data_IF_701161704839
#
_entry.id   IF_701161704839
#
_cell.length_a   1.000
_cell.length_b   1.000
_cell.length_c   1.000
_cell.angle_alpha   90.00
_cell.angle_beta   90.00
_cell.angle_gamma   90.00
#
_symmetry.space_group_name_H-M   'P 1'
#
loop_
_entity.id
_entity.type
_entity.pdbx_description
1 polymer ?
#
# COMPACT_ATOMS: atom_id res chain seq x y z
N UNK A 1 -15.82 7.63 12.87
CA UNK A 1 -16.64 8.43 11.96
C UNK A 1 -15.64 8.18 10.50
N UNK A 2 -15.69 8.73 9.51
CA UNK A 2 -14.86 8.53 8.27
C UNK A 2 -15.14 10.15 7.86
N UNK A 3 -13.84 10.63 7.41
CA UNK A 3 -14.01 12.76 6.39
C UNK A 3 -13.27 11.60 5.10
N UNK A 4 -13.67 13.35 4.12
CA UNK A 4 -13.30 13.58 2.93
C UNK A 4 -12.41 14.64 2.96
N UNK A 5 -12.06 14.95 4.08
CA UNK A 5 -11.26 15.69 4.31
C UNK A 5 -9.76 15.69 4.29
N UNK A 6 -8.82 15.48 3.08
CA UNK A 6 -7.93 15.28 2.79
C UNK A 6 -6.73 15.81 2.70
N UNK A 7 -5.56 15.93 3.90
CA UNK A 7 -4.85 17.29 3.29
C UNK A 7 -3.64 16.39 2.38
N UNK A 8 -3.61 17.52 0.78
CA UNK A 8 -3.14 16.96 0.11
C UNK A 8 -1.48 17.73 -0.22
N UNK A 9 -0.50 17.05 -0.79
CA UNK A 9 1.16 17.84 -0.70
C UNK A 9 1.29 17.12 -2.04
N UNK A 10 2.16 18.03 -2.84
CA UNK A 10 2.88 17.44 -4.17
C UNK A 10 4.12 17.40 -3.70
N UNK A 11 4.84 16.16 -3.95
CA UNK A 11 6.01 15.73 -4.19
C UNK A 11 7.00 15.79 -5.02
N UNK A 12 7.64 16.80 -5.10
CA UNK A 12 8.74 16.87 -6.66
C UNK A 12 10.19 16.09 -6.77
N UNK A 13 9.77 15.16 -7.40
CA UNK A 13 11.02 14.00 -7.89
C UNK A 13 12.06 14.22 -8.28
N UNK A 14 12.11 16.03 -8.98
CA UNK A 14 13.48 16.26 -9.70
C UNK A 14 13.88 16.55 -8.07
N UNK A 15 14.03 17.10 -6.74
CA UNK A 15 14.85 17.25 -5.93
C UNK A 15 15.42 16.32 -5.85
N UNK A 16 16.62 16.50 -4.72
CA UNK A 16 17.31 15.67 -4.52
C UNK A 16 16.56 15.00 -3.47
N UNK A 17 16.52 13.19 -2.90
CA UNK A 17 15.79 12.55 -2.04
C UNK A 17 15.57 13.39 -0.28
N UNK A 18 17.26 13.79 -0.28
CA UNK A 18 17.18 14.41 1.27
C UNK A 18 16.18 15.16 1.42
N UNK A 19 15.95 16.03 0.87
CA UNK A 19 15.58 17.75 0.63
C UNK A 19 14.13 17.10 0.20
N UNK A 20 13.32 16.31 -0.51
CA UNK A 20 12.15 16.01 -0.97
C UNK A 20 11.16 16.20 0.15
N UNK A 21 11.40 16.08 1.02
CA UNK A 21 9.75 16.09 1.97
C UNK A 21 9.81 16.68 2.74
N UNK A 22 11.18 18.13 2.75
CA UNK A 22 11.20 18.96 3.56
C UNK A 22 9.70 20.04 3.46
N UNK A 23 8.74 20.11 2.77
CA UNK A 23 7.80 21.10 2.94
C UNK A 23 6.59 20.11 3.61
N UNK A 24 6.68 18.95 3.31
CA UNK A 24 5.61 18.17 4.41
C UNK A 24 6.26 17.86 5.51
N UNK A 25 7.47 17.50 6.07
CA UNK A 25 8.05 17.03 6.97
C UNK A 25 8.02 18.55 7.46
N UNK A 26 7.79 20.17 7.63
CA UNK A 26 7.72 20.66 8.18
C UNK A 26 6.42 21.15 8.92
N UNK A 27 5.12 20.54 8.35
CA UNK A 27 3.88 20.62 8.54
C UNK A 27 3.57 19.32 9.64
N UNK A 28 3.91 18.05 9.08
CA UNK A 28 3.80 16.54 9.15
C UNK A 28 4.36 16.36 10.58
N UNK A 29 5.32 16.85 10.84
CA UNK A 29 6.93 16.09 11.64
C UNK A 29 5.87 15.51 12.91
N UNK A 30 5.25 15.98 13.58
CA UNK A 30 4.53 15.62 14.81
C UNK A 30 3.65 14.60 14.76
N UNK A 31 2.72 14.00 13.79
CA UNK A 31 1.83 12.91 13.21
C UNK A 31 3.20 12.55 13.13
N UNK A 32 4.57 12.30 12.16
CA UNK A 32 5.11 11.33 11.95
C UNK A 32 6.07 10.86 13.26
N UNK A 33 6.28 11.67 14.13
CA UNK A 33 6.51 11.65 15.33
C UNK A 33 5.66 10.41 16.31
N UNK A 34 4.76 11.01 16.43
CA UNK A 34 3.76 10.08 17.19
C UNK A 34 3.68 8.48 16.76
N UNK A 35 3.85 8.64 14.93
CA UNK A 35 3.41 7.29 14.81
C UNK A 35 4.83 6.48 14.55
N UNK A 36 6.12 7.00 14.69
CA UNK A 36 7.31 5.99 14.52
C UNK A 36 7.25 5.74 16.23
N UNK A 37 7.07 6.83 17.04
CA UNK A 37 6.84 6.44 18.51
C UNK A 37 5.84 5.18 18.54
N UNK A 38 4.99 4.97 18.16
CA UNK A 38 4.30 3.62 18.56
C UNK A 38 4.75 2.96 17.73
N UNK A 39 5.31 2.81 16.37
CA UNK A 39 6.00 1.65 16.21
C UNK A 39 7.29 0.96 16.88
N UNK A 40 7.95 1.69 17.29
CA UNK A 40 9.44 2.00 17.63
C UNK A 40 9.10 0.90 18.87
N UNK A 41 8.24 1.78 20.13
CA UNK A 41 8.26 1.73 21.26
C UNK A 41 7.04 -0.08 21.25
N UNK A 42 6.34 -0.11 20.09
CA UNK A 42 5.71 -2.20 20.25
C UNK A 42 6.95 -2.74 19.66
N UNK A 43 8.24 -1.89 18.72
CA UNK A 43 9.36 -3.23 18.38
C UNK A 43 10.23 -3.50 19.61
N UNK A 44 10.18 -2.39 20.48
CA UNK A 44 11.27 -2.12 21.23
C UNK A 44 10.61 -3.20 22.85
N UNK A 45 9.26 -3.41 22.80
CA UNK A 45 8.92 -4.15 23.72
C UNK A 45 9.30 -5.66 23.74
N UNK A 46 9.59 -6.12 22.22
CA UNK A 46 9.77 -7.24 22.16
C UNK A 46 11.24 -7.40 22.06
N UNK A 47 11.90 -6.51 21.97
CA UNK A 47 13.36 -6.54 21.91
C UNK A 47 14.09 -6.22 22.72
N UNK A 48 15.05 -7.51 23.26
CA UNK A 48 15.94 -6.91 24.14
C UNK A 48 17.17 -5.87 24.33
N UNK A 49 17.31 -4.49 24.94
CA UNK A 49 17.79 -3.18 24.93
C UNK A 49 19.35 -3.43 23.94
N UNK A 50 19.90 -4.25 24.59
CA UNK A 50 21.14 -4.93 24.09
C UNK A 50 21.04 -5.06 22.38
N UNK A 51 20.22 -5.82 22.00
CA UNK A 51 20.08 -5.85 20.63
C UNK A 51 19.57 -5.01 20.00
N UNK A 52 18.76 -3.99 20.65
CA UNK A 52 18.04 -2.82 19.45
C UNK A 52 18.94 -1.93 18.47
N UNK A 53 19.92 -1.45 19.69
CA UNK A 53 21.22 -0.58 18.78
C UNK A 53 21.99 -1.39 17.58
N UNK A 54 22.55 -2.90 17.64
CA UNK A 54 23.12 -3.79 17.04
C UNK A 54 22.15 -3.81 15.84
N UNK A 55 20.88 -4.19 15.70
CA UNK A 55 19.92 -4.53 14.89
C UNK A 55 19.74 -3.37 14.10
N UNK A 56 19.73 -2.58 14.58
CA UNK A 56 19.22 -1.22 14.06
C UNK A 56 20.95 -0.68 12.69
N UNK A 57 21.60 -0.92 13.46
CA UNK A 57 23.06 -0.58 12.31
C UNK A 57 23.23 -1.75 11.48
N UNK A 58 22.82 -2.79 11.86
CA UNK A 58 22.68 -3.87 10.98
C UNK A 58 21.94 -3.79 9.36
N UNK A 59 20.86 -3.42 10.26
CA UNK A 59 19.40 -3.13 8.89
C UNK A 59 20.15 -1.78 8.33
N UNK A 60 20.44 -1.03 8.57
CA UNK A 60 21.06 0.26 8.46
C UNK A 60 22.32 0.02 7.11
N UNK A 61 23.35 -1.33 7.84
CA UNK A 61 24.52 -1.64 6.75
C UNK A 61 23.64 -2.14 5.25
N UNK A 62 22.55 -3.39 5.78
CA UNK A 62 21.96 -3.98 4.77
C UNK A 62 21.02 -3.68 4.04
N UNK A 63 20.22 -2.20 3.92
CA UNK A 63 19.73 -1.31 3.05
C UNK A 63 20.65 -0.69 2.43
N UNK A 64 21.71 0.30 2.74
CA UNK A 64 22.31 0.96 2.33
C UNK A 64 23.05 0.33 0.57
N UNK A 65 22.84 -0.82 0.70
CA UNK A 65 23.33 -1.84 -1.30
C UNK A 65 22.54 -1.39 -1.83
N UNK A 66 21.17 -1.41 -1.61
CA UNK A 66 20.23 -1.52 -2.33
C UNK A 66 19.36 -0.07 -2.21
N UNK A 67 19.80 0.04 -3.63
CA UNK A 67 18.93 1.40 -4.21
C UNK A 67 17.83 1.74 -4.26
N UNK A 68 17.06 0.79 -4.18
CA UNK A 68 14.96 0.68 -4.34
C UNK A 68 14.77 0.87 -3.33
N UNK A 69 15.51 1.22 -2.12
CA UNK A 69 14.89 1.57 -0.58
C UNK A 69 14.44 2.95 0.10
N UNK A 70 14.78 4.37 -1.37
CA UNK A 70 15.00 5.61 -1.18
C UNK A 70 15.56 5.95 0.60
N UNK A 71 16.26 5.70 0.58
CA UNK A 71 17.47 5.94 1.73
C UNK A 71 17.45 7.43 1.96
N UNK A 72 17.96 8.18 1.00
CA UNK A 72 17.64 9.44 0.64
C UNK A 72 16.66 9.81 1.88
N UNK A 73 15.19 9.94 1.09
CA UNK A 73 14.23 9.97 1.50
C UNK A 73 14.10 9.64 3.31
N UNK A 74 14.21 8.41 3.81
CA UNK A 74 13.85 8.56 5.08
C UNK A 74 15.34 9.12 5.69
N UNK A 75 16.35 9.30 5.50
CA UNK A 75 17.45 10.29 5.52
C UNK A 75 17.04 11.65 6.02
N UNK A 76 16.27 12.02 5.01
CA UNK A 76 15.39 13.45 4.75
C UNK A 76 14.37 13.22 6.22
N UNK A 77 13.77 12.29 6.51
CA UNK A 77 12.62 12.31 7.68
C UNK A 77 13.30 11.98 9.27
N UNK A 78 14.45 11.13 9.17
CA UNK A 78 15.68 11.43 10.08
C UNK A 78 16.21 12.50 10.55
N UNK A 79 16.44 13.45 9.54
CA UNK A 79 16.49 14.61 10.37
C UNK A 79 15.74 15.61 10.94
N UNK A 80 14.81 15.49 10.33
CA UNK A 80 13.53 16.21 10.42
C UNK A 80 12.82 15.87 12.08
N UNK A 81 12.69 14.56 12.52
CA UNK A 81 12.28 14.21 13.37
C UNK A 81 13.27 13.92 14.65
N UNK A 82 14.69 14.32 14.03
CA UNK A 82 15.90 14.19 15.26
C UNK A 82 16.00 12.87 15.99
N UNK A 83 15.88 11.82 14.73
CA UNK A 83 16.15 10.76 15.02
C UNK A 83 17.01 9.86 14.12
N UNK A 84 17.89 8.53 14.24
CA UNK A 84 18.47 8.04 13.51
C UNK A 84 17.94 7.21 13.00
N UNK A 85 18.11 6.68 11.31
CA UNK A 85 17.57 7.09 10.33
C UNK A 85 16.74 5.76 10.10
N UNK A 86 17.70 4.92 11.03
CA UNK A 86 17.38 3.15 11.26
C UNK A 86 16.24 3.07 11.61
N UNK A 87 15.53 4.29 12.76
CA UNK A 87 14.31 4.09 13.07
C UNK A 87 13.49 4.51 12.60
N UNK A 88 13.54 5.47 11.43
CA UNK A 88 12.69 5.73 10.15
C UNK A 88 12.63 4.79 9.58
N UNK A 89 13.64 4.08 8.99
CA UNK A 89 13.69 2.45 8.56
C UNK A 89 12.63 1.63 8.93
N UNK A 90 13.13 1.41 10.01
CA UNK A 90 11.85 0.17 10.93
C UNK A 90 10.36 0.91 10.25
N UNK A 91 10.04 2.14 10.69
CA UNK A 91 9.07 2.26 10.48
C UNK A 91 8.26 2.38 9.24
N UNK A 92 9.40 2.13 8.10
CA UNK A 92 8.90 1.95 6.98
C UNK A 92 8.93 0.23 6.30
N UNK A 93 9.63 -0.83 7.09
CA UNK A 93 9.30 -1.62 7.47
C UNK A 93 7.88 -1.87 7.80
N UNK A 94 6.95 -1.72 8.41
CA UNK A 94 5.92 -1.84 8.99
C UNK A 94 5.04 -3.15 9.05
N UNK A 95 4.86 -2.99 6.86
CA UNK A 95 4.37 -3.86 6.55
C UNK A 95 4.74 -5.55 6.67
N UNK A 96 6.25 -5.83 6.69
CA UNK A 96 7.32 -6.95 6.96
C UNK A 96 7.27 -7.05 8.34
N UNK A 97 7.15 -6.17 9.08
CA UNK A 97 6.96 -6.38 10.85
C UNK A 97 6.06 -7.14 11.21
N UNK A 98 4.84 -6.67 10.78
CA UNK A 98 3.55 -7.26 10.81
C UNK A 98 3.62 -8.93 10.56
N UNK A 99 4.06 -9.65 9.69
CA UNK A 99 3.81 -10.74 9.23
C UNK A 99 5.19 -11.21 10.29
N UNK A 100 5.79 -10.81 10.84
CA UNK A 100 6.90 -11.44 11.90
C UNK A 100 6.10 -11.25 13.40
N UNK A 101 5.44 -10.13 13.83
CA UNK A 101 5.41 -10.15 14.89
C UNK A 101 3.32 -11.12 14.78
N UNK A 102 2.93 -11.39 13.88
CA UNK A 102 1.43 -12.54 13.82
C UNK A 102 0.74 -11.50 14.82
N UNK A 103 0.62 -10.13 14.56
CA UNK A 103 -0.54 -9.47 15.33
C UNK A 103 -0.75 -8.26 15.66
N UNK A 104 -0.20 -7.66 14.21
CA UNK A 104 -0.61 -6.13 13.55
C UNK A 104 -1.29 -6.64 12.57
N UNK A 105 -2.67 -6.76 12.87
CA UNK A 105 -3.97 -7.18 11.95
C UNK A 105 -3.85 -6.20 10.63
N UNK A 106 -3.52 -6.49 9.48
CA UNK A 106 -3.75 -6.09 8.22
C UNK A 106 -4.86 -6.48 7.47
N UNK A 107 -5.82 -6.10 7.17
CA UNK A 107 -7.09 -6.82 6.40
C UNK A 107 -7.03 -5.87 5.09
N UNK A 108 -7.51 -6.14 4.20
CA UNK A 108 -7.77 -5.40 3.29
C UNK A 108 -8.63 -6.00 2.21
N UNK A 109 -9.65 -4.96 1.86
CA UNK A 109 -10.50 -5.58 0.72
C UNK A 109 -10.69 -5.22 -0.46
N UNK A 110 -10.09 -5.36 -1.72
CA UNK A 110 -10.03 -4.46 -3.02
C UNK A 110 -10.88 -4.73 -3.83
N UNK A 111 -11.38 -3.94 -4.76
CA UNK A 111 -12.50 -4.41 -5.52
C UNK A 111 -12.22 -3.42 -7.34
N UNK A 112 -12.60 -4.30 -8.36
CA UNK A 112 -12.35 -3.59 -9.78
C UNK A 112 -13.41 -3.81 -10.44
N UNK A 113 -14.02 -2.78 -10.83
CA UNK A 113 -15.51 -2.76 -11.26
C UNK A 113 -15.57 -2.30 -12.79
N UNK A 114 -15.87 -2.81 -13.90
CA UNK A 114 -15.86 -1.95 -15.23
C UNK A 114 -17.21 -1.23 -15.34
N UNK A 115 -17.24 -0.05 -15.95
CA UNK A 115 -18.25 1.02 -15.79
C UNK A 115 -18.07 2.02 -17.60
N UNK A 116 -19.06 2.25 -17.77
CA UNK A 116 -18.74 3.08 -19.41
C UNK A 116 -18.05 4.19 -19.13
N UNK A 117 -17.56 4.63 -18.00
CA UNK A 117 -16.30 5.71 -18.13
C UNK A 117 -15.11 5.30 -17.59
N UNK A 118 -14.79 4.10 -17.56
CA UNK A 118 -13.90 2.95 -17.15
C UNK A 118 -13.77 2.43 -16.11
N UNK A 119 -12.61 2.08 -15.94
CA UNK A 119 -13.04 0.78 -14.34
C UNK A 119 -12.65 1.55 -13.25
N UNK A 120 -13.18 0.96 -12.42
CA UNK A 120 -13.09 1.97 -11.03
C UNK A 120 -12.37 0.98 -10.02
N UNK A 121 -11.12 1.57 -9.29
CA UNK A 121 -10.52 0.69 -8.68
C UNK A 121 -10.96 1.01 -6.95
N UNK A 122 -11.42 -0.05 -6.25
CA UNK A 122 -12.02 0.26 -4.86
C UNK A 122 -10.95 -0.24 -3.61
N UNK A 123 -10.93 0.45 -2.48
CA UNK A 123 -10.00 -0.24 -1.57
C UNK A 123 -10.60 0.04 -0.49
N UNK A 124 -10.90 -0.90 1.05
CA UNK A 124 -10.50 -0.55 2.33
C UNK A 124 -8.66 -0.94 2.73
N UNK A 125 -8.46 -0.25 3.30
CA UNK A 125 -7.51 -0.71 3.99
C UNK A 125 -7.69 -0.94 5.58
N UNK A 126 -7.79 -1.99 6.55
CA UNK A 126 -7.79 -2.42 7.42
C UNK A 126 -6.64 -2.91 8.49
N UNK A 127 -6.43 -1.87 9.80
CA UNK A 127 -4.94 -1.86 9.89
C UNK A 127 -5.24 -1.35 11.60
N UNK A 128 -4.86 -2.78 12.68
CA UNK A 128 -4.85 -2.27 13.80
C UNK A 128 -4.38 -1.17 15.05
N UNK A 129 -3.30 -0.61 14.01
CA UNK A 129 -2.94 0.89 14.54
C UNK A 129 -3.66 2.06 13.91
N UNK A 130 -4.58 2.40 14.68
CA UNK A 130 -5.57 3.09 13.92
C UNK A 130 -5.35 4.61 13.92
N UNK A 131 -4.00 5.19 15.03
CA UNK A 131 -3.92 6.12 14.62
C UNK A 131 -3.41 6.30 13.39
N UNK A 132 -3.26 5.53 12.48
CA UNK A 132 -3.02 5.75 11.08
C UNK A 132 -4.00 6.25 9.89
N UNK A 133 -5.64 5.88 10.15
CA UNK A 133 -6.68 6.67 9.93
C UNK A 133 -6.49 8.26 9.88
N UNK A 134 -6.24 8.96 10.97
CA UNK A 134 -6.04 10.41 11.03
C UNK A 134 -5.21 10.87 10.17
N UNK A 135 -3.80 9.69 10.26
CA UNK A 135 -2.86 10.90 9.47
C UNK A 135 -2.62 10.21 8.18
N UNK A 136 -3.68 9.76 7.32
CA UNK A 136 -3.91 9.39 6.16
C UNK A 136 -3.98 11.30 5.19
N UNK A 137 -2.85 10.76 4.34
CA UNK A 137 -2.89 11.74 3.19
C UNK A 137 -2.88 11.83 1.83
N UNK A 138 -2.97 12.24 0.98
CA UNK A 138 -2.93 12.45 -0.56
C UNK A 138 -1.64 13.24 -0.95
N UNK A 139 -0.45 11.96 -1.65
CA UNK A 139 0.72 12.78 -1.89
C UNK A 139 0.43 12.66 -3.54
N UNK A 140 0.63 13.73 -4.25
CA UNK A 140 0.99 13.83 -5.78
C UNK A 140 2.20 13.81 -6.05
N UNK A 141 3.19 12.87 -6.94
CA UNK A 141 4.44 12.94 -7.04
C UNK A 141 4.35 12.87 -8.52
N UNK A 142 5.33 14.26 -8.71
CA UNK A 142 5.44 15.22 -10.17
C UNK A 142 7.16 14.71 -10.51
N UNK A 143 7.61 14.30 -11.65
CA UNK A 143 9.33 14.26 -12.60
C UNK A 143 8.68 14.84 -14.25
N UNK A 144 9.13 15.90 -14.46
CA UNK A 144 8.61 16.41 -15.87
C UNK A 144 7.07 16.48 -15.66
N UNK A 145 7.00 15.53 -17.02
CA UNK A 145 5.65 14.99 -17.63
C UNK A 145 4.72 14.07 -16.77
N UNK A 146 5.76 13.17 -16.14
CA UNK A 146 5.01 12.38 -15.12
C UNK A 146 4.43 12.71 -13.46
N UNK A 147 3.27 12.16 -14.11
CA UNK A 147 2.70 12.31 -12.45
C UNK A 147 1.48 10.95 -12.35
N UNK A 148 1.88 10.75 -10.61
CA UNK A 148 1.42 9.85 -9.98
C UNK A 148 1.10 10.37 -8.97
N UNK A 149 -0.40 9.47 -8.24
CA UNK A 149 -0.82 10.04 -7.18
C UNK A 149 -0.96 8.73 -6.01
N UNK A 150 -0.51 9.56 -4.90
CA UNK A 150 -1.13 7.91 -3.60
C UNK A 150 -1.54 7.96 -2.38
N UNK A 151 -2.13 6.82 -2.00
CA UNK A 151 -2.86 7.71 -0.31
C UNK A 151 -2.17 7.11 0.11
N UNK A 152 -1.47 7.66 1.40
CA UNK A 152 -0.79 7.12 2.40
C UNK A 152 -0.68 8.04 3.03
N UNK A 153 0.62 7.93 4.28
CA UNK A 153 0.72 8.26 6.12
C UNK A 153 2.14 9.29 5.79
N UNK A 154 2.55 10.35 5.96
CA UNK A 154 3.65 11.18 6.16
C UNK A 154 4.84 9.95 6.56
N UNK A 155 5.82 10.09 6.35
CA UNK A 155 6.89 9.21 7.17
C UNK A 155 7.19 8.21 6.13
N UNK A 156 6.00 7.35 5.68
CA UNK A 156 6.05 6.10 5.37
C UNK A 156 6.81 6.43 3.39
N UNK A 157 7.80 6.07 2.89
CA UNK A 157 8.14 6.57 1.29
C UNK A 157 7.44 5.36 0.83
N UNK A 158 6.90 4.24 1.55
CA UNK A 158 6.47 3.40 0.28
C UNK A 158 4.90 3.46 -0.33
N UNK A 159 4.36 2.63 -0.89
CA UNK A 159 2.85 3.05 -1.33
C UNK A 159 2.26 1.93 -1.40
N UNK A 160 0.96 1.98 -0.49
CA UNK A 160 0.08 0.70 -0.41
C UNK A 160 -1.01 0.88 -1.51
N UNK A 161 -1.61 2.17 -1.68
CA UNK A 161 -2.40 2.27 -3.04
C UNK A 161 -2.01 3.96 -3.68
N UNK A 162 -1.85 3.73 -5.34
CA UNK A 162 -1.48 4.81 -5.91
C UNK A 162 -2.37 4.45 -7.18
N UNK A 163 -1.91 5.31 -8.22
CA UNK A 163 -2.41 6.16 -9.99
C UNK A 163 -1.38 6.61 -10.69
N UNK A 164 -0.91 5.99 -11.33
CA UNK A 164 -0.54 6.90 -12.38
C UNK A 164 -1.04 7.35 -13.42
N UNK A 165 -1.19 8.92 -13.21
CA UNK A 165 -2.08 9.81 -14.29
C UNK A 165 -1.70 9.80 -16.32
N UNK A 166 -2.56 10.24 -16.78
CA UNK A 166 -2.13 10.27 -18.13
C UNK A 166 -2.64 9.24 -18.86
N UNK A 167 -2.71 9.02 -20.61
CA UNK A 167 -3.27 8.70 -21.22
C UNK A 167 -3.18 6.78 -20.88
N UNK A 168 -1.81 6.48 -20.60
CA UNK A 168 -1.23 4.84 -19.83
C UNK A 168 -1.24 4.83 -18.77
N UNK A 169 -2.07 5.20 -17.89
CA UNK A 169 -2.32 5.61 -16.41
C UNK A 169 -3.12 4.01 -16.20
N UNK A 170 -2.81 3.66 -15.08
CA UNK A 170 -3.29 2.64 -14.43
C UNK A 170 -2.97 3.07 -12.69
N UNK A 171 -3.90 2.02 -11.79
CA UNK A 171 -3.81 2.09 -10.45
C UNK A 171 -3.49 0.68 -10.21
N UNK A 172 -2.13 0.85 -8.54
CA UNK A 172 -2.07 -0.40 -7.95
C UNK A 172 -2.67 -0.03 -6.76
N UNK A 173 -3.63 -1.42 -5.77
CA UNK A 173 -3.29 -1.53 -4.77
C UNK A 173 -2.37 -2.56 -4.24
N UNK A 174 -2.05 -2.56 -2.64
CA UNK A 174 -1.39 -3.57 -2.24
C UNK A 174 -2.34 -3.88 -0.84
N UNK A 175 -2.88 -5.37 -1.22
CA UNK A 175 -3.40 -6.27 0.20
C UNK A 175 -2.23 -7.21 0.64
N UNK A 176 -2.56 -7.25 2.56
CA UNK A 176 -1.17 -8.23 3.13
C UNK A 176 -2.01 -9.59 2.76
N UNK A 177 -0.73 -10.72 2.22
CA UNK A 177 -1.44 -12.01 2.33
C UNK A 177 -0.99 -13.14 3.96
N UNK A 178 -0.79 -13.93 3.79
CA UNK A 178 -0.40 -14.63 4.99
C UNK A 178 1.17 -14.85 4.99
N UNK A 179 1.90 -15.09 5.66
CA UNK A 179 3.26 -14.88 6.10
C UNK A 179 3.68 -16.17 5.67
N UNK A 180 4.33 -16.82 4.68
CA UNK A 180 4.96 -17.76 4.26
C UNK A 180 6.05 -18.59 4.62
N UNK A 181 6.80 -16.82 4.62
CA UNK A 181 8.66 -17.46 4.85
C UNK A 181 8.34 -16.10 5.59
N UNK A 182 9.66 -15.86 6.84
CA UNK A 182 10.13 -14.72 6.95
C UNK A 182 11.03 -14.14 5.77
N UNK A 183 10.57 -12.70 6.42
CA UNK A 183 10.52 -11.36 5.21
C UNK A 183 12.06 -11.69 4.84
N UNK A 184 12.82 -11.21 3.72
CA UNK A 184 14.28 -11.66 2.94
C UNK A 184 14.64 -9.85 2.83
N UNK A 185 15.51 -9.72 2.35
CA UNK A 185 16.68 -8.53 2.15
C UNK A 185 16.20 -8.37 1.43
N UNK A 186 15.20 -8.36 0.45
CA UNK A 186 14.67 -8.06 -0.96
C UNK A 186 13.98 -6.64 -0.69
N UNK A 187 13.41 -5.81 -1.80
CA UNK A 187 12.69 -4.62 -1.86
C UNK A 187 11.54 -4.99 -1.17
N UNK A 188 10.94 -4.05 -0.23
CA UNK A 188 9.61 -4.13 0.37
C UNK A 188 8.31 -4.14 -0.64
N UNK A 189 7.77 -4.79 -0.90
CA UNK A 189 6.25 -4.75 -1.51
C UNK A 189 5.67 -3.24 -1.64
N UNK A 190 6.02 -2.56 -0.86
CA UNK A 190 5.10 -1.18 -0.74
C UNK A 190 6.45 -0.24 -1.59
N UNK A 191 7.57 -0.36 -1.38
CA UNK A 191 8.64 0.28 -1.80
C UNK A 191 8.75 -0.19 -3.73
N UNK A 192 8.62 -1.32 -4.19
CA UNK A 192 8.18 -2.04 -5.37
C UNK A 192 7.00 -0.96 -5.77
N UNK A 193 5.91 -1.35 -5.19
CA UNK A 193 4.81 -0.44 -5.72
C UNK A 193 5.46 1.13 -6.84
N UNK A 194 5.97 1.60 -5.40
CA UNK A 194 6.45 2.90 -5.22
C UNK A 194 7.56 3.41 -6.45
N UNK A 195 8.44 2.10 -6.80
CA UNK A 195 9.40 2.28 -7.89
C UNK A 195 8.72 1.86 -9.12
N UNK A 196 7.48 1.21 -9.41
CA UNK A 196 7.10 0.85 -9.95
C UNK A 196 5.48 2.34 -11.15
N UNK A 197 5.39 2.52 -9.82
CA UNK A 197 4.84 4.06 -10.35
C UNK A 197 5.62 5.43 -11.03
N UNK A 198 6.66 4.97 -10.06
CA UNK A 198 7.72 6.00 -10.75
C UNK A 198 8.29 5.86 -12.12
N UNK A 199 8.66 4.33 -12.80
CA UNK A 199 9.50 3.89 -13.52
C UNK A 199 8.71 3.52 -14.68
N UNK A 200 7.27 2.41 -14.63
CA UNK A 200 6.63 1.93 -15.43
C UNK A 200 5.67 2.87 -16.50
N UNK A 201 5.68 2.71 -17.93
CA UNK A 201 5.20 3.68 -18.54
C UNK A 201 3.37 3.03 -18.82
N UNK A 202 3.19 1.78 -18.62
CA UNK A 202 2.01 1.37 -18.46
C UNK A 202 1.37 0.13 -18.22
N UNK A 203 0.03 -0.35 -18.11
CA UNK A 203 -0.08 -1.60 -17.43
C UNK A 203 0.51 -2.47 -17.48
N UNK A 204 0.99 -2.97 -18.89
CA UNK A 204 1.51 -4.31 -18.83
C UNK A 204 3.25 -4.55 -18.75
N UNK A 205 3.87 -2.95 -18.44
CA UNK A 205 4.97 -3.12 -17.84
C UNK A 205 4.88 -2.71 -16.26
N UNK A 206 3.99 -2.39 -15.85
CA UNK A 206 3.57 -2.54 -14.09
C UNK A 206 3.60 -4.12 -13.92
N UNK A 207 2.53 -4.80 -14.59
CA UNK A 207 2.30 -6.02 -14.43
C UNK A 207 3.50 -7.11 -14.44
N UNK A 208 4.15 -6.65 -15.04
CA UNK A 208 5.71 -7.71 -15.60
C UNK A 208 6.53 -7.41 -14.15
N UNK A 209 6.97 -5.93 -14.22
CA UNK A 209 7.72 -5.44 -12.59
C UNK A 209 7.21 -6.05 -11.74
N UNK A 210 5.73 -6.09 -11.24
CA UNK A 210 5.08 -6.68 -10.16
C UNK A 210 5.16 -8.33 -9.97
N UNK A 211 5.21 -8.92 -11.00
CA UNK A 211 5.17 -10.15 -11.39
C UNK A 211 7.08 -10.99 -11.39
N UNK A 212 7.87 -10.15 -11.51
CA UNK A 212 9.43 -10.62 -11.47
C UNK A 212 10.26 -10.12 -10.46
N UNK A 213 9.76 -8.91 -9.91
CA UNK A 213 10.46 -8.36 -8.89
C UNK A 213 10.53 -8.82 -7.50
N UNK A 214 12.20 -10.07 -7.49
CA UNK A 214 11.90 -10.31 -6.07
C UNK A 214 11.79 -9.41 -4.92
N UNK A 215 10.55 -9.64 -4.08
CA UNK A 215 9.65 -9.01 -3.02
C UNK A 215 10.15 -9.70 -1.52
N UNK A 216 10.55 -8.79 -0.52
CA UNK A 216 10.97 -9.39 1.23
C UNK A 216 10.01 -10.03 1.48
N UNK A 217 8.34 -9.87 1.19
CA UNK A 217 7.42 -10.84 1.93
C UNK A 217 6.55 -10.70 0.82
N UNK A 218 5.69 -11.81 1.56
CA UNK A 218 4.39 -12.14 0.61
C UNK A 218 3.50 -11.44 0.82
N UNK A 219 2.47 -11.13 -0.54
CA UNK A 219 1.27 -9.75 -0.89
C UNK A 219 1.05 -10.14 -2.04
N UNK A 220 -0.30 -9.43 -2.07
CA UNK A 220 -1.16 -9.54 -3.78
C UNK A 220 -1.34 -7.90 -3.39
N UNK A 221 -0.87 -8.00 -5.70
CA UNK A 221 -1.16 -6.58 -5.86
C UNK A 221 -2.24 -6.84 -6.66
N UNK A 222 -3.03 -5.62 -6.72
CA UNK A 222 -4.44 -5.23 -8.03
C UNK A 222 -3.89 -4.32 -9.01
N UNK A 223 -3.94 -4.40 -9.85
CA UNK A 223 -3.25 -3.40 -11.18
C UNK A 223 -4.28 -3.32 -11.83
N UNK A 224 -5.18 -2.16 -12.44
CA UNK A 224 -6.29 -2.09 -12.78
C UNK A 224 -5.61 -0.54 -14.19
N UNK A 225 -5.98 -0.92 -15.26
CA UNK A 225 -5.64 -0.62 -16.37
C UNK A 225 -6.87 0.73 -16.94
N UNK A 226 -5.96 1.71 -17.57
CA UNK A 226 -7.14 3.38 -18.21
C UNK A 226 -7.46 2.69 -19.57
N UNK A 227 -6.69 2.14 -20.57
CA UNK A 227 -6.94 2.20 -22.04
C UNK A 227 -8.02 0.27 -22.34
N UNK A 228 -7.41 -0.47 -21.33
CA UNK A 228 -8.54 -1.50 -21.22
C UNK A 228 -9.34 -1.89 -20.50
N UNK A 229 -10.51 -2.87 -20.44
CA UNK A 229 -11.14 -3.49 -19.62
C UNK A 229 -10.21 -4.71 -18.90
N UNK A 230 -8.91 -4.43 -18.74
CA UNK A 230 -7.98 -5.55 -18.15
C UNK A 230 -7.99 -4.79 -17.14
N UNK A 231 -8.44 -5.80 -15.55
CA UNK A 231 -7.67 -5.66 -14.25
C UNK A 231 -6.47 -6.94 -14.14
N UNK A 232 -5.72 -7.44 -13.00
CA UNK A 232 -4.86 -8.70 -12.85
C UNK A 232 -5.38 -8.54 -11.36
N UNK A 233 -5.18 -9.62 -10.50
CA UNK A 233 -4.42 -9.64 -9.16
C UNK A 233 -2.87 -10.93 -9.54
N UNK A 234 -1.96 -10.25 -8.96
CA UNK A 234 -0.78 -10.61 -8.70
C UNK A 234 -0.43 -11.27 -7.34
N UNK A 235 -0.68 -12.52 -6.80
CA UNK A 235 -0.38 -13.11 -6.03
C UNK A 235 1.08 -13.54 -5.85
N UNK A 236 1.73 -13.19 -4.43
CA UNK A 236 3.53 -12.95 -4.70
C UNK A 236 3.71 -14.06 -3.39
N UNK A 237 4.71 -14.53 -3.38
CA UNK A 237 5.39 -15.25 -2.60
C UNK A 237 6.84 -15.28 -2.88
N UNK A 238 7.69 -14.12 -2.18
CA UNK A 238 9.13 -13.78 -2.50
C UNK A 238 9.16 -13.38 -4.07
N UNK A 239 9.90 -15.13 -4.46
CA UNK A 239 10.48 -15.06 -5.95
C UNK A 239 8.99 -15.90 -6.97
N UNK A 240 8.04 -16.09 -6.28
CA UNK A 240 7.22 -16.57 -6.90
C UNK A 240 6.34 -15.89 -7.36
N UNK A 241 5.35 -15.83 -8.32
CA UNK A 241 4.12 -15.49 -8.89
C UNK A 241 3.05 -16.22 -9.19
N UNK A 242 1.92 -15.40 -9.27
CA UNK A 242 0.75 -16.45 -10.06
C UNK A 242 0.03 -14.80 -10.42
N UNK A 243 -0.67 -14.91 -11.57
CA UNK A 243 -1.40 -13.70 -12.13
C UNK A 243 -2.79 -14.23 -12.70
N UNK A 244 -3.72 -14.10 -12.21
CA UNK A 244 -5.11 -13.83 -12.58
C UNK A 244 -5.60 -12.44 -13.28
N UNK A 245 -5.88 -12.43 -14.31
CA UNK A 245 -6.35 -11.22 -15.57
C UNK A 245 -7.97 -11.70 -15.25
N UNK A 246 -8.13 -10.15 -15.53
CA UNK A 246 -10.37 -10.35 -15.58
C UNK A 246 -10.22 -9.05 -16.86
N UNK A 247 -11.01 -9.74 -17.67
CA UNK A 247 -11.51 -8.73 -19.20
C UNK A 247 -13.20 -8.05 -19.19
N UNK A 248 -13.49 -6.77 -18.76
CA UNK A 248 -14.71 -6.56 -18.89
C UNK A 248 -15.52 -6.97 -17.34
N UNK A 249 -15.01 -8.03 -16.48
CA UNK A 249 -15.94 -8.12 -15.38
C UNK A 249 -15.23 -7.70 -14.16
N UNK A 250 -16.31 -7.42 -12.93
CA UNK A 250 -15.59 -7.30 -11.59
C UNK A 250 -14.65 -7.98 -10.89
N UNK A 251 -13.31 -7.52 -10.35
CA UNK A 251 -12.41 -8.47 -9.35
C UNK A 251 -12.36 -8.56 -8.41
N UNK A 252 -12.08 -9.14 -7.36
CA UNK A 252 -12.09 -8.92 -5.93
C UNK A 252 -11.15 -9.48 -5.50
N UNK A 253 -10.73 -8.97 -4.30
CA UNK A 253 -8.94 -9.94 -3.92
C UNK A 253 -9.34 -9.07 -2.24
N UNK A 254 -8.97 -9.81 -1.23
CA UNK A 254 -8.99 -9.82 0.62
C UNK A 254 -7.36 -10.23 0.79
N UNK A 255 -7.62 -11.22 1.18
CA UNK A 255 -6.09 -11.24 2.36
C UNK A 255 -5.92 -12.76 2.28
N UNK A 256 -6.47 -13.34 1.33
CA UNK A 256 -5.99 -14.88 0.74
C UNK A 256 -5.26 -15.59 -0.36
N UNK A 257 -4.78 -16.40 -0.65
CA UNK A 257 -4.57 -16.81 -1.91
C UNK A 257 -5.87 -17.72 -2.78
N UNK A 258 -5.84 -17.07 -3.78
CA UNK A 258 -6.80 -17.99 -4.40
C UNK A 258 -5.93 -18.93 -5.31
N UNK A 259 -5.03 -18.43 -5.88
CA UNK A 259 -4.07 -19.71 -6.79
C UNK A 259 -3.92 -21.20 -6.18
N UNK A 260 -4.39 -21.86 -7.05
CA UNK A 260 -4.05 -23.81 -6.85
C UNK A 260 -2.34 -23.91 -5.92
N UNK A 261 -1.62 -23.50 -6.54
CA UNK A 261 -0.40 -23.26 -5.77
C UNK A 261 0.30 -22.81 -4.95
N UNK A 262 -0.47 -21.82 -4.04
CA UNK A 262 -0.70 -21.37 -2.87
C UNK A 262 -2.24 -21.52 -2.12
N UNK A 263 -2.70 -21.32 -2.07
CA UNK A 263 -4.14 -21.71 -1.51
C UNK A 263 -3.43 -22.72 -0.09
N UNK A 264 -2.10 -23.53 -0.18
CA UNK A 264 -2.17 -24.20 1.35
C UNK A 264 -1.44 -23.50 2.32
N UNK A 265 -1.05 -22.50 1.33
CA UNK A 265 -0.52 -21.11 2.95
C UNK A 265 -1.37 -20.38 3.71
N UNK A 266 -2.59 -20.85 3.39
CA UNK A 266 -4.07 -19.80 3.67
C UNK A 266 -3.72 -19.62 5.18
N UNK A 267 -3.84 -19.00 6.15
CA UNK A 267 -3.93 -18.81 7.66
C UNK A 267 -5.43 -19.33 8.23
N UNK A 268 -5.84 -20.43 8.51
CA UNK A 268 -6.75 -21.10 9.08
C UNK A 268 -7.09 -19.88 10.09
N UNK A 269 -6.84 -19.15 10.67
CA UNK A 269 -7.02 -18.32 11.95
C UNK A 269 -7.85 -16.65 11.25
N UNK A 270 -7.53 -16.20 10.18
CA UNK A 270 -7.88 -15.25 9.33
C UNK A 270 -8.86 -15.83 7.96
N UNK A 271 -9.06 -17.05 7.63
CA UNK A 271 -9.42 -17.17 6.02
C UNK A 271 -10.69 -17.14 6.24
N UNK A 272 -11.61 -17.43 7.56
CA UNK A 272 -13.11 -17.00 7.28
C UNK A 272 -13.24 -15.64 7.37
N UNK A 273 -12.81 -14.54 8.17
CA UNK A 273 -12.95 -13.28 7.50
C UNK A 273 -12.81 -13.03 6.44
N UNK A 274 -11.33 -13.26 5.91
CA UNK A 274 -11.21 -12.85 4.09
C UNK A 274 -11.94 -13.19 3.45
N UNK A 275 -12.75 -14.27 3.35
CA UNK A 275 -13.87 -15.14 2.58
C UNK A 275 -14.55 -14.08 2.80
N UNK A 276 -15.51 -13.95 3.90
CA UNK A 276 -16.48 -13.15 4.40
C UNK A 276 -16.51 -12.26 3.35
N UNK A 277 -15.45 -10.88 4.00
CA UNK A 277 -15.22 -10.05 3.20
C UNK A 277 -15.06 -9.81 1.52
N UNK A 278 -14.30 -10.86 0.70
CA UNK A 278 -14.49 -11.39 -0.34
C UNK A 278 -16.09 -11.32 -0.89
N UNK A 279 -16.77 -12.35 -0.26
CA UNK A 279 -18.18 -13.00 -0.90
C UNK A 279 -19.24 -11.60 -0.78
N UNK A 280 -18.80 -10.42 0.30
CA UNK A 280 -19.89 -9.55 0.48
C UNK A 280 -19.08 -8.13 -0.38
N UNK A 281 -18.10 -8.19 -0.64
CA UNK A 281 -17.12 -7.29 -2.06
C UNK A 281 -17.92 -7.81 -3.40
N UNK A 282 -17.89 -8.90 -3.80
CA UNK A 282 -18.02 -9.29 -4.65
C UNK A 282 -19.84 -9.52 -4.82
N UNK A 283 -20.40 -9.34 -3.92
CA UNK A 283 -21.82 -9.58 -4.09
C UNK A 283 -22.78 -7.91 -4.56
N UNK A 284 -22.13 -7.02 -3.76
CA UNK A 284 -21.82 -5.47 -3.38
C UNK A 284 -21.58 -4.81 -5.68
N UNK A 285 -20.75 -5.48 -6.22
CA UNK A 285 -19.85 -5.15 -7.40
C UNK A 285 -20.61 -6.02 -8.61
N UNK A 286 -21.18 -7.21 -7.88
CA UNK A 286 -21.81 -7.69 -8.97
C UNK A 286 -23.07 -7.02 -9.74
N UNK A 287 -23.83 -6.43 -9.20
CA UNK A 287 -24.93 -4.99 -9.91
C UNK A 287 -24.28 -4.39 -11.09
N UNK A 288 -25.52 -4.40 -11.55
CA UNK A 288 -25.32 -3.87 -13.12
C UNK A 288 -24.80 -1.96 -12.82
N UNK A 289 -24.28 -1.42 -14.04
CA UNK A 289 -24.51 -0.40 -13.74
C UNK A 289 -24.01 0.55 -12.74
N UNK A 290 -22.56 0.29 -12.43
CA UNK A 290 -21.89 1.33 -12.14
C UNK A 290 -21.66 2.42 -11.99
N UNK A 291 -21.38 3.54 -11.53
CA UNK A 291 -21.26 4.86 -11.14
C UNK A 291 -19.79 4.85 -10.62
N UNK A 292 -18.79 5.67 -10.42
CA UNK A 292 -17.57 6.08 -9.57
C UNK A 292 -18.07 5.86 -7.92
N UNK A 293 -19.38 6.83 -7.89
CA UNK A 293 -20.15 7.20 -6.55
C UNK A 293 -20.29 5.78 -5.84
N UNK A 294 -21.21 4.80 -6.45
CA UNK A 294 -21.60 3.46 -5.96
C UNK A 294 -20.63 3.05 -5.97
N UNK A 295 -19.79 2.57 -6.42
CA UNK A 295 -18.81 1.68 -6.79
C UNK A 295 -17.69 2.19 -5.81
N UNK A 296 -17.69 3.22 -4.94
CA UNK A 296 -17.16 3.55 -3.65
C UNK A 296 -17.75 3.01 -2.52
N UNK A 297 -19.14 2.93 -2.64
CA UNK A 297 -20.10 3.04 -1.52
C UNK A 297 -20.41 1.76 -1.24
N UNK A 298 -20.12 0.39 -2.37
CA UNK A 298 -19.79 -0.65 -1.98
C UNK A 298 -18.46 -0.90 -0.83
N UNK A 299 -17.64 0.04 -0.76
CA UNK A 299 -16.94 -0.44 0.44
C UNK A 299 -17.28 -0.44 1.52
N UNK A 300 -18.33 -0.23 1.57
CA UNK A 300 -19.61 -0.15 2.93
C UNK A 300 -19.81 -1.99 3.56
N UNK A 301 -19.54 -2.45 2.53
CA UNK A 301 -19.72 -3.75 2.93
C UNK A 301 -19.11 -4.63 3.42
N UNK A 302 -17.88 -4.29 2.98
CA UNK A 302 -16.08 -4.94 3.81
C UNK A 302 -15.77 -3.69 4.33
N UNK A 303 -16.16 -2.40 5.21
CA UNK A 303 -15.81 -2.00 6.15
C UNK A 303 -15.88 -2.40 7.68
N UNK A 304 -14.65 -2.84 8.23
CA UNK A 304 -14.61 -3.47 9.80
C UNK A 304 -14.06 -2.54 10.57
N UNK A 305 -14.40 -2.57 12.00
CA UNK A 305 -13.99 -1.52 13.28
C UNK A 305 -12.79 -1.47 12.98
N UNK A 306 -11.75 -2.04 11.82
CA UNK A 306 -9.95 -1.55 12.06
C UNK A 306 -10.18 -1.18 10.44
N UNK A 307 -11.06 -0.66 10.02
CA UNK A 307 -10.81 0.24 8.54
C UNK A 307 -10.44 1.66 8.96
N UNK A 308 -9.12 1.84 8.36
CA UNK A 308 -8.46 3.20 8.77
C UNK A 308 -9.06 4.33 7.24
N UNK A 309 -8.93 3.39 5.91
CA UNK A 309 -8.92 4.23 5.01
C UNK A 309 -9.74 3.87 3.97
N UNK A 310 -10.43 4.32 3.35
CA UNK A 310 -11.74 3.66 2.03
C UNK A 310 -10.93 4.75 0.21
N UNK A 311 -10.73 4.37 -0.68
CA UNK A 311 -10.08 4.76 -1.40
C UNK A 311 -10.57 3.98 -2.67
N UNK A 312 -10.80 4.97 -3.69
CA UNK A 312 -11.81 4.51 -5.58
C UNK A 312 -10.85 5.56 -6.18
N UNK A 313 -10.25 4.72 -7.18
CA UNK A 313 -9.14 5.43 -8.57
C UNK A 313 -10.12 5.13 -9.73
N UNK A 314 -10.15 6.00 -10.42
CA UNK A 314 -10.81 5.49 -11.97
C UNK A 314 -9.44 6.48 -13.00
N UNK A 315 -8.25 5.23 -13.20
CA UNK A 315 -7.20 5.47 -14.18
C UNK A 315 -7.76 6.43 -15.11
N UNK A 316 -8.72 5.69 -15.89
CA UNK A 316 -9.01 6.46 -17.17
C UNK A 316 -9.46 8.15 -16.90
N UNK A 317 -9.94 7.89 -16.04
CA UNK A 317 -10.04 9.92 -15.78
C UNK A 317 -9.54 10.73 -14.65
N UNK A 318 -8.34 9.78 -14.45
CA UNK A 318 -7.82 10.01 -13.02
C UNK A 318 -8.40 10.82 -11.82
N UNK A 319 -9.85 10.24 -11.48
CA UNK A 319 -10.73 10.76 -10.80
C UNK A 319 -9.60 9.91 -9.34
N UNK A 320 -9.91 10.74 -8.25
CA UNK A 320 -9.74 9.76 -6.73
C UNK A 320 -10.66 10.42 -5.84
N UNK A 321 -11.23 9.47 -4.79
CA UNK A 321 -12.57 9.42 -3.67
C UNK A 321 -11.25 8.96 -2.56
N UNK A 322 -11.12 9.56 -1.43
CA UNK A 322 -10.50 8.85 -0.35
C UNK A 322 -11.58 9.41 0.67
N UNK A 323 -11.52 8.60 1.88
CA UNK A 323 -12.41 8.83 3.16
C UNK A 323 -11.07 8.25 4.10
N UNK A 324 -11.19 8.89 5.46
CA UNK A 324 -10.34 8.55 6.63
C UNK A 324 -11.06 8.15 7.62
N UNK A 325 -10.69 7.63 8.75
CA UNK A 325 -11.14 7.37 9.84
C UNK A 325 -10.03 8.02 10.54
N UNK A 326 -11.52 8.96 11.23
CA UNK A 326 -10.76 10.38 12.29
C UNK A 326 -11.46 10.35 13.44
N UNK A 327 -12.12 9.19 13.80
CA UNK A 327 -12.94 8.53 15.27
C UNK A 327 -12.97 7.02 15.33
N UNK A 328 -12.93 6.66 16.24
CA UNK A 328 -13.14 5.45 16.82
C UNK A 328 -14.29 5.43 17.36
#
# INVERSE_FOLDING_TARGET
>A
MFSSDIPTYIIDLQRPEIDRWDEVARVEKDVVQRLATEVIDAIASKVPPEFRQRGRETLEVIFEKNRQFRLGEMKCWGAWLQRPYGEVLLFNLLYELSHVANKMGIGCTTGVVPTSRGQIHVRTLDWAMHSIGPATRVFRFRYRDREFVTVGIPGYVGVLSGMLLGENGYSITMNGAPAVKMPSFHVTPSLLVRWVLENCDDYQDAVEQLSIQPVASSVFFTVCDSQSDEACVIERIQHRSAVQKRYGQSLVMTNHFHHSDFERYNDPTTLGDSEYRLSEMRNALNRQDHTFESAFACLGQSTVPDTVQRIAFCPKTGEIKVERRVSY
#
